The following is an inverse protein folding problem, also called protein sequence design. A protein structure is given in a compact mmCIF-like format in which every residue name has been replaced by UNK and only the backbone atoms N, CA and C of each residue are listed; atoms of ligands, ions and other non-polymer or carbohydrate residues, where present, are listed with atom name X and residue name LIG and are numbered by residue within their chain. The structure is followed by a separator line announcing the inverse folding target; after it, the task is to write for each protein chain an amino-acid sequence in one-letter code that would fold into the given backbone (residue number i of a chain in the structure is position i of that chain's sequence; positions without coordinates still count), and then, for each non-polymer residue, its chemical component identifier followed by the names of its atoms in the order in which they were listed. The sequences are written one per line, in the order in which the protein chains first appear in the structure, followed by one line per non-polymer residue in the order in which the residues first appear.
data_IF_814461707678
#
_entry.id   IF_814461707678
#
_cell.length_a   1.000
_cell.length_b   1.000
_cell.length_c   1.000
_cell.angle_alpha   90.00
_cell.angle_beta   90.00
_cell.angle_gamma   90.00
#
_symmetry.space_group_name_H-M   'P 1'
#
loop_
_entity.id
_entity.type
_entity.pdbx_description
1 polymer ?
#
# COMPACT_ATOMS: atom_id res chain seq x y z
N UNK A 1 -1.88 -12.20 1.85
CA UNK A 1 -1.88 -12.83 3.08
C UNK A 1 -1.55 -14.50 2.77
N UNK A 2 -0.83 -14.59 4.44
CA UNK A 2 -0.40 -15.84 4.30
C UNK A 2 -1.35 -16.72 4.91
N UNK A 3 -1.42 -18.12 4.29
CA UNK A 3 -1.95 -19.39 5.47
C UNK A 3 -0.44 -20.26 5.85
N UNK A 4 -0.40 -20.50 7.01
CA UNK A 4 0.33 -20.91 8.58
C UNK A 4 -0.57 -22.49 8.67
N UNK A 5 0.85 -23.42 8.85
CA UNK A 5 0.29 -24.56 9.41
C UNK A 5 0.52 -24.53 11.27
N UNK A 6 -0.07 -25.59 11.91
CA UNK A 6 -0.31 -25.45 13.67
C UNK A 6 1.27 -25.37 13.86
N UNK A 7 2.24 -25.16 12.93
CA UNK A 7 3.54 -24.40 13.66
C UNK A 7 4.36 -23.66 13.39
N UNK A 8 3.21 -22.47 12.79
CA UNK A 8 3.66 -21.26 11.75
C UNK A 8 4.25 -21.52 11.28
N UNK A 9 4.26 -22.80 10.19
CA UNK A 9 5.01 -22.59 8.98
C UNK A 9 3.92 -22.03 8.01
N UNK A 10 4.57 -21.17 6.58
CA UNK A 10 4.00 -21.18 5.74
C UNK A 10 3.16 -21.97 4.87
N UNK A 11 1.92 -22.02 4.38
CA UNK A 11 2.04 -23.58 3.56
C UNK A 11 1.24 -22.93 2.67
N UNK A 12 1.02 -21.92 2.43
CA UNK A 12 0.22 -21.05 1.10
C UNK A 12 0.35 -19.30 1.26
N UNK A 13 0.30 -18.61 -0.20
CA UNK A 13 -0.49 -17.22 0.14
C UNK A 13 -1.35 -16.81 -0.56
N UNK A 14 -2.15 -15.67 -1.01
CA UNK A 14 -2.85 -14.93 -1.65
C UNK A 14 -2.79 -13.73 -1.50
N UNK A 15 -2.91 -13.07 -2.64
CA UNK A 15 -2.83 -10.80 -2.89
C UNK A 15 -4.25 -11.13 -3.43
N UNK A 16 -4.58 -9.77 -2.91
CA UNK A 16 -5.69 -9.10 -2.63
C UNK A 16 -5.36 -7.65 -3.63
N UNK A 17 -5.90 -7.32 -4.68
CA UNK A 17 -6.37 -6.09 -5.26
C UNK A 17 -7.17 -5.28 -5.05
N UNK A 18 -7.75 -4.04 -4.50
CA UNK A 18 -8.45 -3.38 -4.03
C UNK A 18 -8.53 -2.04 -4.66
N UNK A 19 -9.91 -1.19 -5.23
CA UNK A 19 -10.02 0.10 -5.49
C UNK A 19 -9.64 1.03 -4.60
N UNK A 20 -9.90 0.87 -3.43
CA UNK A 20 -9.78 1.33 -2.08
C UNK A 20 -9.16 0.47 -1.18
N UNK A 21 -8.91 1.50 0.17
CA UNK A 21 -8.55 1.00 1.00
C UNK A 21 -9.58 0.57 1.98
N UNK A 22 -10.71 1.13 2.31
CA UNK A 22 -12.05 0.31 2.80
C UNK A 22 -12.59 -1.29 2.24
N UNK A 23 -12.65 -1.15 0.92
CA UNK A 23 -12.40 -2.35 0.09
C UNK A 23 -11.46 -3.45 0.14
N UNK A 24 -9.91 -2.94 0.21
CA UNK A 24 -9.07 -3.63 0.51
C UNK A 24 -9.65 -4.34 2.32
N UNK A 25 -9.97 -3.71 3.09
CA UNK A 25 -9.62 -3.85 4.51
C UNK A 25 -10.93 -5.25 4.49
N UNK A 26 -12.42 -5.05 3.70
CA UNK A 26 -13.54 -5.61 3.77
C UNK A 26 -13.43 -7.13 3.04
N UNK A 27 -12.11 -7.46 1.71
CA UNK A 27 -12.03 -8.16 1.38
C UNK A 27 -10.90 -8.86 2.10
N UNK A 28 -9.94 -7.94 2.93
CA UNK A 28 -8.32 -9.07 4.11
C UNK A 28 -9.73 -9.61 4.83
N UNK A 29 -10.80 -9.25 5.56
CA UNK A 29 -11.70 -9.54 6.60
C UNK A 29 -12.42 -10.93 5.97
N UNK A 30 -12.66 -10.83 4.43
CA UNK A 30 -13.27 -11.87 4.02
C UNK A 30 -12.35 -13.22 3.83
N UNK A 31 -11.07 -12.66 3.59
CA UNK A 31 -10.08 -13.76 3.05
C UNK A 31 -9.93 -14.21 4.22
N UNK A 32 -9.70 -13.59 5.61
CA UNK A 32 -9.84 -14.17 6.72
C UNK A 32 -10.15 -14.77 7.43
N UNK A 33 -11.88 -14.83 6.96
CA UNK A 33 -12.92 -15.86 7.34
C UNK A 33 -13.12 -16.64 6.84
N UNK A 34 -12.81 -16.65 5.45
CA UNK A 34 -12.63 -17.61 4.52
C UNK A 34 -12.00 -19.60 4.90
N UNK A 35 -13.31 -20.38 5.11
CA UNK A 35 -12.64 -21.44 5.84
C UNK A 35 -12.44 -22.36 4.41
N UNK A 36 -12.96 -22.67 3.58
CA UNK A 36 -12.73 -23.38 2.20
C UNK A 36 -11.57 -22.87 1.84
N UNK A 37 -10.73 -21.61 1.50
CA UNK A 37 -9.31 -21.29 1.51
C UNK A 37 -8.43 -21.84 2.26
N UNK A 38 -8.95 -21.98 3.61
CA UNK A 38 -8.18 -22.26 4.85
C UNK A 38 -7.78 -24.06 4.78
N UNK A 39 -8.69 -24.53 4.35
CA UNK A 39 -9.25 -25.77 3.90
C UNK A 39 -7.99 -26.29 2.69
N UNK A 40 -8.72 -25.58 1.81
CA UNK A 40 -7.61 -25.98 0.07
C UNK A 40 -6.21 -25.71 0.44
N UNK A 41 -5.87 -24.87 1.68
CA UNK A 41 -4.57 -24.06 1.66
C UNK A 41 -4.08 -24.97 2.66
N UNK A 42 -4.63 -25.98 3.41
CA UNK A 42 -4.12 -26.52 4.67
C UNK A 42 -3.27 -26.10 6.00
N UNK A 43 -4.03 -24.90 5.79
CA UNK A 43 -3.75 -23.64 6.72
C UNK A 43 -4.83 -22.49 7.24
N UNK A 44 -4.14 -21.61 8.40
CA UNK A 44 -4.96 -20.56 8.97
C UNK A 44 -4.64 -19.83 8.00
N UNK A 45 -5.22 -18.67 7.86
CA UNK A 45 -5.48 -17.64 7.08
C UNK A 45 -4.92 -16.52 8.19
N UNK A 46 -3.39 -15.95 8.08
CA UNK A 46 -3.28 -14.98 8.71
C UNK A 46 -2.76 -13.55 7.77
N UNK A 47 -2.90 -12.27 8.35
CA UNK A 47 -2.52 -11.18 7.86
C UNK A 47 -1.45 -10.73 8.05
N UNK A 48 -0.49 -10.74 6.63
CA UNK A 48 0.56 -10.41 6.75
C UNK A 48 1.42 -8.77 6.75
N UNK A 49 1.21 -8.10 7.38
CA UNK A 49 0.88 -6.76 7.86
C UNK A 49 2.86 -6.35 7.56
N UNK A 50 3.40 -7.16 7.18
CA UNK A 50 5.15 -6.38 6.96
C UNK A 50 4.77 -6.91 5.23
N UNK A 51 3.85 -7.85 4.71
CA UNK A 51 4.21 -7.49 2.94
C UNK A 51 2.66 -6.74 2.26
N UNK A 52 1.74 -6.09 3.08
CA UNK A 52 1.10 -5.52 2.71
C UNK A 52 1.62 -4.10 2.27
N UNK A 53 0.94 -3.75 1.02
CA UNK A 53 1.36 -2.26 0.35
C UNK A 53 0.66 -1.91 -0.08
N UNK A 54 0.08 -0.57 0.70
CA UNK A 54 -0.55 0.57 0.54
C UNK A 54 0.37 1.60 -0.44
N UNK A 55 -0.16 2.15 -1.19
CA UNK A 55 -0.24 3.90 -1.77
C UNK A 55 -1.19 4.33 -2.65
N UNK A 56 -0.97 5.72 -2.13
CA UNK A 56 -1.90 6.57 -3.03
C UNK A 56 -0.68 7.61 -3.68
N UNK A 57 -1.66 7.87 -5.19
CA UNK A 57 -0.71 8.85 -6.34
C UNK A 57 -1.64 9.79 -6.45
N UNK A 58 -1.23 11.07 -6.32
CA UNK A 58 -2.05 12.32 -6.56
C UNK A 58 -1.29 12.36 -7.59
N UNK A 59 -2.26 13.00 -8.91
CA UNK A 59 -2.27 14.28 -10.17
C UNK A 59 -2.12 15.66 -9.24
N UNK A 60 -1.11 16.02 -9.80
CA UNK A 60 -0.56 17.53 -8.95
C UNK A 60 -0.05 18.36 -10.30
N UNK A 61 -0.54 19.10 -10.33
CA UNK A 61 -0.84 20.86 -11.20
C UNK A 61 0.18 21.67 -10.43
N UNK A 62 1.83 22.14 -11.11
CA UNK A 62 2.31 23.39 -10.86
C UNK A 62 2.03 24.97 -11.50
N UNK A 63 1.50 25.95 -11.06
CA UNK A 63 1.36 27.16 -11.43
C UNK A 63 2.26 27.30 -12.98
N UNK A 64 3.24 26.74 -12.70
CA UNK A 64 4.29 27.39 -13.97
C UNK A 64 3.80 26.41 -15.36
N UNK A 65 2.78 25.25 -15.17
CA UNK A 65 2.18 24.72 -15.86
C UNK A 65 2.52 22.85 -16.38
N UNK A 66 3.39 23.06 -15.39
CA UNK A 66 4.22 21.19 -15.00
C UNK A 66 3.17 20.57 -14.52
N UNK A 67 2.39 18.93 -15.09
CA UNK A 67 1.93 18.20 -14.23
C UNK A 67 3.16 17.04 -13.64
N UNK A 68 2.88 16.65 -12.59
CA UNK A 68 3.72 15.52 -11.69
C UNK A 68 2.86 15.02 -11.20
N UNK A 69 3.24 13.92 -10.45
CA UNK A 69 2.66 12.99 -9.64
C UNK A 69 3.46 12.89 -8.08
N UNK A 70 2.87 13.17 -7.25
CA UNK A 70 3.48 12.46 -5.83
C UNK A 70 2.38 11.19 -5.17
N UNK A 71 3.57 10.32 -5.10
CA UNK A 71 3.22 8.93 -4.98
C UNK A 71 3.29 8.92 -3.17
N UNK A 72 2.48 8.48 -2.30
CA UNK A 72 2.65 7.95 -0.90
C UNK A 72 2.92 6.59 -1.21
N UNK A 73 4.24 5.85 -0.26
CA UNK A 73 3.84 4.82 -0.17
C UNK A 73 4.22 4.66 1.83
N UNK A 74 4.09 2.67 2.26
CA UNK A 74 4.57 3.00 3.54
C UNK A 74 5.84 3.67 4.20
N UNK A 75 6.44 3.81 2.99
CA UNK A 75 8.37 4.09 3.43
C UNK A 75 8.50 5.67 2.88
N UNK A 76 7.60 5.74 1.64
CA UNK A 76 8.80 6.65 0.89
C UNK A 76 7.50 7.48 0.10
N UNK A 77 7.94 8.99 0.16
CA UNK A 77 7.17 9.80 -1.15
C UNK A 77 7.84 10.01 -2.03
N UNK A 78 7.57 9.45 -3.15
CA UNK A 78 8.04 9.62 -4.52
C UNK A 78 7.72 10.71 -5.30
N UNK A 79 8.04 11.44 -5.78
CA UNK A 79 7.51 12.71 -7.18
C UNK A 79 8.20 12.03 -8.07
N UNK A 80 7.34 11.92 -9.77
CA UNK A 80 7.60 12.01 -10.85
C UNK A 80 7.02 12.51 -11.80
N UNK A 81 7.65 12.87 -12.85
CA UNK A 81 6.94 13.73 -14.19
C UNK A 81 7.61 15.12 -13.94
N UNK A 82 8.34 15.12 -12.97
CA UNK A 82 8.14 16.80 -12.91
C UNK A 82 8.99 17.48 -13.71
N UNK A 83 9.85 18.76 -14.34
CA UNK A 83 10.59 19.11 -15.14
C UNK A 83 11.57 20.37 -14.88
N UNK A 84 10.98 20.61 -13.35
CA UNK A 84 11.57 21.73 -12.47
C UNK A 84 11.98 21.33 -11.25
N UNK A 85 13.41 21.32 -10.93
CA UNK A 85 13.57 20.73 -9.53
C UNK A 85 12.97 21.84 -8.12
N UNK A 86 12.39 23.15 -8.37
CA UNK A 86 11.88 23.77 -7.83
C UNK A 86 10.35 23.03 -6.85
N UNK A 87 9.78 22.54 -8.27
CA UNK A 87 9.02 21.21 -8.08
C UNK A 87 9.55 20.17 -6.31
N UNK A 88 10.34 19.87 -6.91
CA UNK A 88 11.13 18.80 -5.74
C UNK A 88 10.95 19.72 -4.28
N UNK A 89 12.02 20.43 -4.63
CA UNK A 89 12.19 21.71 -3.46
C UNK A 89 11.15 21.91 -3.11
N UNK A 90 9.84 22.56 -3.56
CA UNK A 90 8.88 22.74 -2.95
C UNK A 90 7.86 21.45 -1.74
N UNK A 91 7.99 20.28 -2.47
CA UNK A 91 7.50 19.17 -1.67
C UNK A 91 8.06 18.11 -1.11
N UNK A 92 9.56 18.60 -0.76
CA UNK A 92 10.26 18.01 0.20
C UNK A 92 10.27 19.25 1.41
N UNK A 93 10.28 20.61 1.17
CA UNK A 93 10.02 21.23 1.87
C UNK A 93 8.38 21.03 2.81
N UNK A 94 7.45 21.02 1.81
CA UNK A 94 5.79 20.70 2.55
C UNK A 94 5.87 19.41 3.30
N UNK A 95 6.94 18.27 2.50
CA UNK A 95 6.80 16.77 3.14
C UNK A 95 7.70 17.14 4.87
N UNK A 96 8.53 17.70 5.07
CA UNK A 96 9.22 18.10 6.52
C UNK A 96 8.52 18.55 7.10
N UNK A 97 7.36 19.17 6.71
CA UNK A 97 6.60 19.81 7.80
C UNK A 97 5.45 19.22 8.36
N UNK A 98 5.04 17.81 7.90
CA UNK A 98 4.39 17.37 7.94
C UNK A 98 4.26 16.03 8.59
N UNK A 99 4.11 16.02 9.93
CA UNK A 99 4.41 14.96 10.81
C UNK A 99 4.29 13.55 10.83
N UNK A 100 2.86 13.54 9.84
CA UNK A 100 2.32 11.95 9.68
C UNK A 100 3.16 11.82 8.44
N UNK A 101 4.34 11.80 7.88
CA UNK A 101 5.14 11.50 6.74
C UNK A 101 6.07 10.68 7.31
N UNK A 102 6.75 10.89 8.83
CA UNK A 102 7.98 10.08 9.28
C UNK A 102 7.73 8.73 9.45
#
# INVERSE_FOLDING_TARGET
MNFVDGAGKRVGTVSLQSPTIAAFEANAAEALANTALGTAMGGTAVRDFGRESYYAQLKCHDPTGDDYYVTFTRKTVRISSYQDDAIKAKIEAWADLVPALE
#
